data_IF_538147025213
#
_entry.id   IF_538147025213
#
_cell.length_a   1.000
_cell.length_b   1.000
_cell.length_c   1.000
_cell.angle_alpha   90.00
_cell.angle_beta   90.00
_cell.angle_gamma   90.00
#
_symmetry.space_group_name_H-M   'P 1'
#
loop_
_entity.id
_entity.type
_entity.pdbx_description
1 polymer ?
#
# COMPACT_ATOMS: atom_id res chain seq x y z
N UNK A 1 5.62 7.51 41.97
CA UNK A 1 5.92 6.57 40.78
C UNK A 1 5.92 7.75 39.74
N UNK A 2 7.19 7.69 39.37
CA UNK A 2 7.11 7.87 37.55
C UNK A 2 6.71 7.52 36.69
N UNK A 3 5.87 8.36 36.15
CA UNK A 3 4.98 8.16 34.83
C UNK A 3 5.86 7.66 33.72
N UNK A 4 5.76 6.53 33.20
CA UNK A 4 6.27 5.91 31.81
C UNK A 4 6.26 6.76 30.97
N UNK A 5 7.57 7.57 30.42
CA UNK A 5 7.75 8.06 28.97
C UNK A 5 7.58 6.96 28.00
N UNK A 6 6.49 7.61 26.72
CA UNK A 6 6.60 6.80 26.12
C UNK A 6 7.32 7.45 25.43
N UNK A 7 8.57 6.50 25.02
CA UNK A 7 9.82 6.68 24.41
C UNK A 7 8.94 7.09 22.79
N UNK A 8 9.61 8.74 22.32
CA UNK A 8 9.67 8.65 21.26
C UNK A 8 11.10 8.25 20.31
N UNK A 9 10.14 7.10 19.93
CA UNK A 9 11.46 6.00 19.18
C UNK A 9 11.64 7.35 18.35
N UNK A 10 12.76 7.67 17.66
CA UNK A 10 13.26 8.67 16.88
C UNK A 10 12.65 8.33 15.60
N UNK A 11 11.85 9.06 14.49
CA UNK A 11 11.38 9.01 13.43
C UNK A 11 12.07 8.38 12.84
N UNK A 12 12.43 7.08 12.02
CA UNK A 12 13.66 6.42 11.12
C UNK A 12 13.01 7.48 10.05
N UNK A 13 14.30 7.52 8.70
CA UNK A 13 14.36 8.23 7.50
C UNK A 13 12.89 7.60 6.93
N UNK A 14 13.02 6.49 6.57
CA UNK A 14 11.87 5.57 6.04
C UNK A 14 10.27 5.46 6.72
N UNK A 15 10.29 5.88 7.65
CA UNK A 15 8.98 6.01 8.33
C UNK A 15 7.69 7.09 7.88
N UNK A 16 8.54 8.42 7.22
CA UNK A 16 7.57 9.27 6.49
C UNK A 16 8.31 9.54 5.10
N UNK A 17 8.00 9.06 3.66
CA UNK A 17 9.06 9.12 2.93
C UNK A 17 7.64 9.63 1.90
N UNK A 18 7.60 10.49 1.43
CA UNK A 18 6.82 10.66 -0.10
C UNK A 18 8.28 10.54 -1.69
N UNK A 19 7.67 9.72 -2.51
CA UNK A 19 8.00 9.07 -3.69
C UNK A 19 7.32 9.19 -4.93
N UNK A 20 7.62 8.88 -5.50
CA UNK A 20 6.77 8.96 -7.16
C UNK A 20 6.97 7.11 -7.32
N UNK A 21 5.87 6.97 -7.91
CA UNK A 21 5.58 5.70 -7.78
C UNK A 21 5.68 5.80 -9.54
N UNK A 22 6.26 4.60 -10.43
CA UNK A 22 6.43 4.54 -11.89
C UNK A 22 4.97 3.89 -12.41
N UNK A 23 4.55 4.18 -13.45
CA UNK A 23 2.98 3.46 -13.88
C UNK A 23 4.01 3.22 -14.93
N UNK A 24 4.23 1.85 -15.68
CA UNK A 24 4.84 1.56 -17.25
C UNK A 24 3.50 1.58 -17.97
N UNK A 25 3.80 2.26 -19.09
CA UNK A 25 2.47 2.07 -19.72
C UNK A 25 2.31 0.72 -20.55
N UNK A 26 1.44 0.58 -21.24
CA UNK A 26 1.51 -0.45 -21.85
C UNK A 26 2.12 -0.58 -23.29
N UNK A 27 2.78 -1.50 -23.37
CA UNK A 27 3.47 -1.55 -24.84
C UNK A 27 3.21 -1.27 -25.93
N UNK A 28 1.94 -1.92 -26.06
CA UNK A 28 0.87 -2.05 -27.52
C UNK A 28 -0.37 -0.90 -27.27
N UNK A 29 -0.23 -0.18 -26.34
CA UNK A 29 -1.48 0.42 -26.25
C UNK A 29 -0.62 2.15 -25.75
N UNK A 30 0.43 2.14 -25.41
CA UNK A 30 1.14 3.56 -24.80
C UNK A 30 0.36 3.83 -23.54
N UNK A 31 -1.28 3.36 -23.08
CA UNK A 31 -1.53 4.23 -21.91
C UNK A 31 -1.05 2.78 -20.46
N UNK A 32 -0.97 3.54 -19.54
CA UNK A 32 -1.20 3.04 -18.04
C UNK A 32 -2.18 1.84 -18.21
N UNK A 33 -1.76 0.59 -17.91
CA UNK A 33 -3.39 -0.01 -17.68
C UNK A 33 -2.62 -0.81 -16.11
N UNK A 34 -3.80 -0.37 -15.56
CA UNK A 34 -4.58 -0.82 -13.86
C UNK A 34 -6.16 -0.98 -14.05
N UNK A 35 -6.24 -2.43 -13.00
CA UNK A 35 -7.30 -3.27 -12.49
C UNK A 35 -8.11 -2.44 -11.52
N UNK A 36 -7.14 -1.97 -10.53
CA UNK A 36 -7.34 -1.84 -9.10
C UNK A 36 -7.54 -0.30 -8.63
N UNK A 37 -8.62 0.49 -8.67
CA UNK A 37 -8.20 2.15 -8.12
C UNK A 37 -7.52 1.80 -6.30
N UNK A 38 -6.90 2.78 -6.15
CA UNK A 38 -6.38 3.16 -4.74
C UNK A 38 -7.98 3.44 -3.97
N UNK A 39 -7.74 3.23 -2.94
CA UNK A 39 -9.26 3.46 -2.35
C UNK A 39 -9.39 5.20 -1.93
N UNK A 40 -10.61 5.38 -1.49
CA UNK A 40 -10.76 6.85 -1.17
C UNK A 40 -10.42 7.32 0.29
N UNK A 41 -10.14 7.94 0.96
CA UNK A 41 -9.91 8.51 2.39
C UNK A 41 -10.85 8.99 3.28
N UNK A 42 -12.12 8.39 2.63
CA UNK A 42 -13.11 8.28 2.92
C UNK A 42 -13.92 7.35 2.47
N UNK A 43 -15.03 7.19 3.65
CA UNK A 43 -16.08 6.12 3.78
C UNK A 43 -17.91 6.97 3.13
N UNK A 44 -17.36 6.54 1.62
CA UNK A 44 -19.41 6.99 0.95
C UNK A 44 -20.25 6.70 2.24
N UNK A 45 -20.83 8.16 2.61
CA UNK A 45 -22.38 8.18 3.60
C UNK A 45 -23.13 8.65 2.73
N UNK A 46 -24.33 7.29 2.09
CA UNK A 46 -25.42 7.97 1.03
C UNK A 46 -26.07 8.96 2.09
N UNK A 47 -26.52 9.30 3.31
CA UNK A 47 -27.04 10.78 3.61
C UNK A 47 -26.33 12.12 3.48
N UNK A 48 -24.64 12.05 3.24
CA UNK A 48 -23.79 12.82 3.28
C UNK A 48 -24.08 13.94 1.90
N UNK A 49 -24.81 14.57 2.01
CA UNK A 49 -25.62 15.70 0.45
C UNK A 49 -23.66 15.84 -0.53
N UNK A 50 -22.87 16.17 0.38
CA UNK A 50 -21.59 16.64 -0.27
C UNK A 50 -20.11 15.11 -0.08
N UNK A 51 -19.32 15.55 -0.69
CA UNK A 51 -17.95 14.82 -1.01
C UNK A 51 -17.46 15.31 0.40
N UNK A 52 -16.55 15.05 0.73
CA UNK A 52 -15.17 15.36 1.49
C UNK A 52 -14.35 15.75 0.45
N UNK A 53 -13.83 16.61 0.63
CA UNK A 53 -12.01 17.46 0.22
C UNK A 53 -11.61 15.96 0.12
N UNK A 54 -10.55 15.55 -1.28
CA UNK A 54 -9.67 14.73 -1.24
C UNK A 54 -8.40 15.49 -2.01
N UNK A 55 -7.43 14.28 -1.49
CA UNK A 55 -6.06 15.05 -1.67
C UNK A 55 -5.87 15.03 -3.27
N UNK A 56 -4.82 15.75 -3.66
CA UNK A 56 -4.51 15.12 -5.46
C UNK A 56 -3.38 14.14 -5.23
N UNK A 57 -2.40 13.41 -4.36
CA UNK A 57 -1.70 12.38 -3.95
C UNK A 57 -2.50 11.38 -2.72
N UNK A 58 -3.28 10.55 -2.82
CA UNK A 58 -3.43 9.27 -1.94
C UNK A 58 -2.17 8.82 -0.87
N UNK A 59 -2.83 9.34 0.29
CA UNK A 59 -2.05 8.64 1.63
C UNK A 59 -2.06 7.14 1.92
N UNK A 60 -1.03 6.78 1.63
CA UNK A 60 -0.86 5.21 1.54
C UNK A 60 -0.41 5.11 2.56
N UNK A 61 -0.56 4.08 3.62
CA UNK A 61 0.22 3.39 4.74
C UNK A 61 0.72 2.05 4.48
N UNK A 62 1.20 1.88 5.15
CA UNK A 62 1.72 0.17 5.49
C UNK A 62 2.13 -0.23 6.99
N UNK A 63 1.84 -1.55 7.17
CA UNK A 63 2.08 -2.11 7.89
C UNK A 63 3.53 -2.86 8.27
N UNK A 64 4.30 -2.35 9.64
CA UNK A 64 5.76 -3.03 9.04
C UNK A 64 5.58 -4.54 9.68
N UNK A 65 4.80 -5.12 9.81
CA UNK A 65 4.45 -6.71 9.85
C UNK A 65 4.09 -7.77 8.78
N UNK A 66 5.38 -8.36 9.18
CA UNK A 66 5.46 -9.54 7.57
C UNK A 66 4.40 -10.30 7.39
N UNK A 67 3.72 -10.44 6.03
CA UNK A 67 2.78 -11.36 5.46
C UNK A 67 3.35 -12.37 4.24
N UNK A 68 2.85 -12.87 4.32
CA UNK A 68 2.64 -13.84 2.53
C UNK A 68 2.32 -12.91 1.72
N UNK A 69 2.55 -12.85 0.10
CA UNK A 69 2.41 -12.09 -0.56
C UNK A 69 1.42 -13.28 -1.17
N UNK A 70 -0.33 -12.72 -1.13
CA UNK A 70 -1.33 -12.76 -1.88
C UNK A 70 -1.39 -13.13 -3.43
N UNK A 71 -1.30 -14.22 -4.22
CA UNK A 71 -1.19 -14.09 -5.51
C UNK A 71 -2.40 -15.29 -6.54
N UNK A 72 -3.18 -14.94 -7.26
CA UNK A 72 -3.86 -15.94 -7.64
C UNK A 72 -4.52 -15.86 -8.82
N UNK A 73 -3.93 -17.43 -9.75
CA UNK A 73 -3.76 -16.96 -11.22
C UNK A 73 -5.06 -16.35 -12.02
N UNK A 74 -6.11 -16.03 -11.45
CA UNK A 74 -7.16 -15.84 -12.62
C UNK A 74 -7.26 -14.09 -11.80
N UNK A 75 -6.79 -13.50 -10.90
CA UNK A 75 -7.53 -12.15 -10.71
C UNK A 75 -5.72 -11.57 -11.09
N UNK A 76 -6.21 -10.46 -11.61
CA UNK A 76 -5.31 -9.25 -12.00
C UNK A 76 -5.04 -8.70 -11.11
N UNK A 77 -3.38 -8.12 -11.05
CA UNK A 77 -2.89 -7.08 -9.64
C UNK A 77 -1.75 -6.19 -10.63
N UNK A 78 -2.15 -5.54 -10.16
CA UNK A 78 -1.36 -4.21 -10.61
C UNK A 78 -0.26 -4.24 -10.08
N UNK A 79 1.52 -3.71 -10.49
CA UNK A 79 2.28 -3.92 -10.40
C UNK A 79 3.13 -2.32 -10.31
N UNK A 80 3.44 -1.61 -9.71
CA UNK A 80 3.75 0.07 -9.48
C UNK A 80 5.25 -0.25 -8.85
N UNK A 81 6.63 0.14 -9.74
CA UNK A 81 7.83 0.71 -9.22
C UNK A 81 8.40 1.20 -8.29
N UNK A 82 8.16 1.10 -6.74
CA UNK A 82 8.78 2.74 -6.47
C UNK A 82 10.45 2.99 -6.17
N UNK A 83 10.23 4.47 -6.49
CA UNK A 83 11.53 5.09 -6.75
C UNK A 83 12.59 4.62 -5.44
N UNK A 84 13.56 5.05 -5.60
CA UNK A 84 14.76 5.06 -4.71
C UNK A 84 14.46 5.56 -3.46
N UNK A 85 14.50 5.37 -2.43
CA UNK A 85 14.17 5.97 -1.49
C UNK A 85 15.07 5.34 0.24
N UNK A 86 14.69 5.65 1.65
CA UNK A 86 15.55 5.56 2.71
C UNK A 86 13.94 3.90 2.80
N UNK A 87 12.70 4.44 2.37
CA UNK A 87 12.29 2.90 2.61
C UNK A 87 12.79 1.76 1.59
N UNK A 88 12.65 2.31 0.79
CA UNK A 88 12.96 0.66 -0.25
C UNK A 88 14.34 0.82 0.19
N UNK A 89 15.10 1.44 0.57
CA UNK A 89 16.83 0.97 0.94
C UNK A 89 16.51 -0.11 2.21
N UNK A 90 15.45 0.45 3.44
CA UNK A 90 15.17 -0.90 4.43
C UNK A 90 14.37 -1.39 3.71
N UNK A 91 14.09 -2.07 3.08
CA UNK A 91 13.21 -2.96 2.91
C UNK A 91 13.98 -4.20 2.10
N UNK A 92 14.66 -3.31 1.10
CA UNK A 92 16.16 -3.94 0.62
C UNK A 92 16.78 -4.89 1.14
N UNK A 93 17.67 -3.88 2.24
CA UNK A 93 18.90 -4.66 3.21
C UNK A 93 17.82 -5.63 3.98
N UNK A 94 16.71 -6.24 4.29
CA UNK A 94 16.51 -7.11 4.91
C UNK A 94 16.37 -8.52 4.52
N UNK A 95 16.40 -8.25 2.75
CA UNK A 95 16.78 -9.64 2.47
C UNK A 95 15.65 -10.56 2.36
N UNK A 96 14.48 -9.94 2.32
CA UNK A 96 13.31 -10.93 2.27
C UNK A 96 12.28 -10.86 1.08
N UNK A 97 12.26 -11.48 0.35
CA UNK A 97 11.77 -11.43 -1.21
C UNK A 97 10.52 -12.38 -0.82
N UNK A 98 10.19 -12.79 0.25
CA UNK A 98 9.35 -14.03 0.36
C UNK A 98 8.25 -13.26 1.78
N UNK A 99 8.48 -12.36 1.87
CA UNK A 99 7.40 -11.13 2.85
C UNK A 99 7.10 -9.88 2.36
N UNK A 100 6.30 -9.80 2.51
CA UNK A 100 5.55 -8.45 1.89
C UNK A 100 5.13 -7.49 3.53
N UNK A 101 4.48 -6.32 3.04
CA UNK A 101 4.22 -5.11 4.36
C UNK A 101 2.34 -4.78 3.29
N UNK A 102 1.58 -5.10 4.23
CA UNK A 102 0.31 -4.73 4.00
C UNK A 102 0.12 -2.87 3.65
N UNK A 103 -0.66 -2.24 2.59
CA UNK A 103 -0.79 -1.05 2.80
C UNK A 103 -2.22 -0.84 2.58
N UNK A 104 -2.53 0.37 3.22
CA UNK A 104 -3.42 0.59 3.69
C UNK A 104 -4.06 1.97 2.75
N UNK A 105 -5.40 2.66 3.34
CA UNK A 105 -5.75 4.58 3.06
C UNK A 105 -6.69 4.59 4.03
N UNK A 106 -6.01 5.32 5.27
CA UNK A 106 -7.04 5.27 6.08
C UNK A 106 -8.24 6.43 6.22
N UNK A 107 -9.44 5.83 6.46
CA UNK A 107 -10.53 5.98 6.99
C UNK A 107 -11.39 5.49 5.36
N UNK A 108 -10.70 4.97 4.46
CA UNK A 108 -11.05 4.04 3.76
C UNK A 108 -12.54 2.95 3.91
N UNK A 109 -12.89 3.13 5.05
CA UNK A 109 -13.66 1.94 5.88
C UNK A 109 -14.85 2.59 6.83
N UNK A 110 -16.26 2.11 6.89
CA UNK A 110 -17.12 2.57 7.79
C UNK A 110 -17.05 2.62 9.25
N UNK A 111 -16.54 1.70 9.47
CA UNK A 111 -15.26 1.09 10.85
C UNK A 111 -14.45 1.16 11.06
N UNK A 112 -13.17 1.71 10.57
CA UNK A 112 -11.70 0.92 11.26
C UNK A 112 -11.11 2.58 10.54
N UNK A 113 -10.22 3.17 11.32
CA UNK A 113 -10.05 4.56 11.14
C UNK A 113 -8.38 4.25 9.82
N UNK A 114 -8.14 2.67 10.15
CA UNK A 114 -7.03 2.41 8.88
C UNK A 114 -7.29 1.77 7.55
N UNK A 115 -8.61 1.79 7.42
CA UNK A 115 -9.36 0.93 6.48
C UNK A 115 -9.36 -0.16 6.41
N UNK A 116 -9.27 -1.24 5.02
CA UNK A 116 -8.83 -2.31 5.07
C UNK A 116 -7.60 -2.19 3.88
N UNK A 117 -6.83 -3.63 3.87
CA UNK A 117 -5.53 -3.92 2.95
C UNK A 117 -6.09 -3.33 1.38
N UNK A 118 -5.56 -3.04 1.08
CA UNK A 118 -5.59 -2.57 -0.95
C UNK A 118 -4.55 -2.87 -1.75
N UNK A 119 -3.60 -3.48 -0.90
CA UNK A 119 -2.39 -4.50 -1.47
C UNK A 119 -1.01 -4.66 -1.31
N UNK A 120 0.40 -4.49 -1.05
CA UNK A 120 1.07 -4.40 -0.17
C UNK A 120 2.62 -4.03 -1.11
N UNK A 121 3.81 -3.73 -0.09
CA UNK A 121 4.85 -3.80 -0.33
C UNK A 121 5.58 -5.00 -0.13
N UNK A 122 6.38 -4.81 -1.87
CA UNK A 122 7.47 -6.42 -1.55
C UNK A 122 8.73 -6.02 -2.16
N UNK A 123 10.12 -6.71 -2.29
CA UNK A 123 10.95 -6.36 -2.68
C UNK A 123 10.73 -7.48 -4.06
N UNK A 124 11.28 -7.08 -4.82
CA UNK A 124 11.42 -7.99 -6.42
C UNK A 124 12.91 -9.34 -6.01
N UNK A 125 12.49 -10.23 -6.42
CA UNK A 125 13.40 -11.52 -6.24
C UNK A 125 14.61 -11.06 -6.63
N UNK A 126 14.77 -10.30 -7.38
CA UNK A 126 16.31 -9.73 -7.67
C UNK A 126 17.01 -8.31 -6.91
N UNK A 127 15.99 -8.49 -5.47
CA UNK A 127 16.66 -7.38 -4.73
C UNK A 127 16.95 -6.37 -5.52
N UNK A 128 16.70 -5.93 -6.48
CA UNK A 128 16.99 -4.24 -7.28
C UNK A 128 15.71 -3.30 -6.80
N UNK A 129 14.75 -3.79 -6.57
CA UNK A 129 13.13 -2.42 -6.48
C UNK A 129 12.52 -3.20 -5.77
N UNK A 130 11.35 -2.36 -4.84
CA UNK A 130 10.41 -2.30 -4.18
C UNK A 130 9.32 -2.00 -5.14
N UNK A 131 8.06 -3.06 -5.08
CA UNK A 131 7.24 -2.67 -5.61
C UNK A 131 5.72 -2.68 -5.14
N UNK A 132 4.77 -2.01 -5.46
CA UNK A 132 3.74 -2.04 -4.69
C UNK A 132 2.67 -2.93 -5.59
N UNK A 133 1.91 -3.89 -4.92
CA UNK A 133 1.11 -4.40 -5.55
C UNK A 133 -0.34 -4.49 -5.07
N UNK A 134 -0.70 -3.47 -5.68
CA UNK A 134 -2.72 -3.19 -5.78
C UNK A 134 -3.35 -4.02 -5.97
N UNK A 135 -4.46 -4.78 -4.95
CA UNK A 135 -4.93 -5.39 -4.56
C UNK A 135 -6.24 -5.15 -4.81
N UNK A 136 -7.36 -5.97 -5.26
CA UNK A 136 -8.70 -5.48 -4.97
C UNK A 136 -8.87 -5.07 -3.10
N UNK A 137 -9.87 -3.97 -3.11
CA UNK A 137 -10.05 -3.76 -1.25
C UNK A 137 -10.63 -5.27 -0.73
N UNK A 138 -9.84 -5.28 0.68
CA UNK A 138 -9.95 -6.22 1.37
C UNK A 138 -9.27 -7.68 0.39
N UNK A 139 -8.70 -7.50 -0.07
CA UNK A 139 -8.10 -9.06 -0.59
C UNK A 139 -8.29 -10.54 0.25
N UNK A 140 -7.95 -10.08 1.62
CA UNK A 140 -7.34 -11.01 2.27
C UNK A 140 -8.33 -12.29 2.27
N UNK A 141 -9.21 -11.52 2.42
CA UNK A 141 -10.69 -11.90 2.57
C UNK A 141 -11.39 -12.14 1.52
N UNK A 142 -11.33 -11.64 0.38
CA UNK A 142 -11.84 -12.19 -1.14
C UNK A 142 -11.10 -12.93 -1.80
N UNK A 143 -9.96 -13.24 -1.79
CA UNK A 143 -9.34 -14.33 -2.50
C UNK A 143 -9.45 -15.34 -2.43
N UNK A 144 -9.74 -15.92 -1.24
CA UNK A 144 -9.91 -17.15 -0.45
C UNK A 144 -11.50 -17.36 -0.95
N UNK A 145 -12.54 -16.70 -1.47
CA UNK A 145 -13.97 -17.03 -1.73
C UNK A 145 -13.93 -16.89 -3.39
N UNK A 146 -12.73 -17.01 -4.45
CA UNK A 146 -12.80 -16.62 -5.56
C UNK A 146 -12.36 -18.58 -5.97
#
# INVERSE_FOLDING_TARGET
>A
APVEAISKSSLQPWHCCHKLIYVRPNPKTGVPIGHWPIPEAFWPDQNSPTLPPRSAHPHVRFSCLDSEPMVIDKVPFDKYELEPSPLTQFILERKSPHTCWQVFVCNSAKYSDLGQPCGYLKASTALNCVNLFVMPYNYPVLLPLL
#
